data_IF_809543675740
#
_entry.id   IF_809543675740
#
_cell.length_a   1.000
_cell.length_b   1.000
_cell.length_c   1.000
_cell.angle_alpha   90.00
_cell.angle_beta   90.00
_cell.angle_gamma   90.00
#
_symmetry.space_group_name_H-M   'P 1'
#
loop_
_entity.id
_entity.type
_entity.pdbx_description
1 polymer ?
#
# COMPACT_ATOMS: atom_id res chain seq x y z
N UNK A 1 9.93 10.08 -11.06
CA UNK A 1 11.75 10.20 -10.86
C UNK A 1 12.20 10.79 -12.10
N UNK A 2 13.00 11.53 -12.20
CA UNK A 2 13.94 12.24 -13.67
C UNK A 2 15.40 11.26 -13.80
N UNK A 3 15.60 10.85 -15.13
CA UNK A 3 16.52 10.66 -15.09
C UNK A 3 18.16 11.32 -15.99
N UNK A 4 19.00 11.99 -15.88
CA UNK A 4 19.95 12.90 -16.85
C UNK A 4 21.04 12.08 -17.24
N UNK A 5 21.16 12.21 -18.15
CA UNK A 5 22.36 11.51 -18.84
C UNK A 5 23.28 12.61 -19.95
N UNK A 6 24.59 12.65 -20.04
CA UNK A 6 25.37 13.09 -21.05
C UNK A 6 25.87 11.53 -21.65
N UNK A 7 26.49 11.80 -22.86
CA UNK A 7 27.01 10.14 -23.65
C UNK A 7 28.81 10.69 -24.11
N UNK A 8 29.37 10.13 -24.61
CA UNK A 8 28.76 8.70 -24.41
C UNK A 8 29.50 8.32 -23.40
N UNK A 9 29.52 6.72 -23.01
CA UNK A 9 29.97 5.71 -21.75
C UNK A 9 31.34 5.40 -22.10
N UNK A 10 32.44 5.49 -21.42
CA UNK A 10 33.11 4.43 -21.92
C UNK A 10 33.57 3.02 -20.85
N UNK A 11 34.18 2.10 -21.25
CA UNK A 11 34.26 1.00 -20.78
C UNK A 11 35.16 1.26 -19.41
N UNK A 12 35.05 0.54 -18.43
CA UNK A 12 36.11 0.47 -16.80
C UNK A 12 35.89 1.98 -16.12
N UNK A 13 35.05 2.98 -16.91
CA UNK A 13 34.67 4.26 -16.20
C UNK A 13 33.19 3.60 -15.33
N UNK A 14 33.41 4.65 -14.07
CA UNK A 14 31.38 4.95 -13.31
C UNK A 14 31.05 5.93 -14.14
N UNK A 15 30.08 4.92 -14.57
CA UNK A 15 29.06 6.46 -15.28
C UNK A 15 28.24 6.32 -14.09
N UNK A 16 27.82 7.58 -14.05
CA UNK A 16 26.76 8.25 -13.06
C UNK A 16 25.60 8.41 -13.49
N UNK A 17 24.76 8.00 -12.73
CA UNK A 17 22.75 8.07 -12.93
C UNK A 17 22.83 8.69 -11.86
N UNK A 18 21.93 10.11 -11.55
CA UNK A 18 21.25 11.40 -11.26
C UNK A 18 19.88 10.75 -11.24
N UNK A 19 19.69 10.15 -9.90
CA UNK A 19 18.04 10.16 -9.22
C UNK A 19 17.46 11.33 -8.71
N UNK A 20 16.52 11.59 -8.99
CA UNK A 20 15.55 12.66 -8.49
C UNK A 20 14.32 11.97 -7.87
N UNK A 21 14.27 12.58 -6.70
CA UNK A 21 13.08 12.11 -6.14
C UNK A 21 12.47 13.05 -5.37
N UNK A 22 11.08 13.09 -5.51
CA UNK A 22 10.33 13.81 -4.65
C UNK A 22 8.75 13.14 -3.94
N UNK A 23 8.66 13.44 -2.64
CA UNK A 23 7.84 12.99 -1.85
C UNK A 23 6.39 13.76 -2.46
N UNK A 24 5.46 13.32 -3.37
CA UNK A 24 3.97 13.97 -3.64
C UNK A 24 3.00 13.43 -2.40
N UNK A 25 3.80 12.48 -1.05
CA UNK A 25 2.72 12.13 -0.61
C UNK A 25 1.86 13.21 0.56
N UNK A 26 0.88 13.42 1.23
CA UNK A 26 0.19 14.13 2.19
C UNK A 26 1.25 14.04 3.19
N UNK A 27 1.46 12.45 3.67
CA UNK A 27 2.42 12.57 4.77
C UNK A 27 3.89 12.18 4.64
N UNK A 28 4.35 12.48 5.97
CA UNK A 28 6.06 12.24 5.99
C UNK A 28 6.61 10.62 5.58
N UNK A 29 7.11 10.38 4.72
CA UNK A 29 7.70 8.86 4.05
C UNK A 29 8.91 8.33 5.20
N UNK A 30 8.87 7.11 5.88
CA UNK A 30 9.96 6.79 6.17
C UNK A 30 10.20 5.31 6.34
N UNK A 31 11.64 4.57 6.34
CA UNK A 31 12.08 3.65 5.99
C UNK A 31 12.41 3.60 4.48
N UNK A 32 12.84 4.77 4.02
CA UNK A 32 12.73 4.90 2.68
C UNK A 32 13.95 3.99 2.26
N UNK A 33 14.40 3.06 0.73
CA UNK A 33 15.30 2.34 0.79
C UNK A 33 15.20 2.25 -0.83
N UNK A 34 16.23 2.21 -1.63
CA UNK A 34 16.18 2.29 -2.72
C UNK A 34 17.11 0.96 -3.28
N UNK A 35 16.30 0.57 -3.87
CA UNK A 35 17.40 -1.17 -4.65
C UNK A 35 17.33 -1.01 -5.87
N UNK A 36 18.61 -0.88 -6.49
CA UNK A 36 19.52 -1.27 -7.51
C UNK A 36 19.82 -2.73 -8.15
N UNK A 37 19.18 -2.79 -9.06
CA UNK A 37 19.12 -4.48 -9.43
C UNK A 37 19.69 -4.11 -11.11
N UNK A 38 20.65 -5.28 -11.54
CA UNK A 38 20.79 -5.26 -12.93
C UNK A 38 20.16 -6.68 -13.57
N UNK A 39 19.34 -6.34 -14.42
CA UNK A 39 18.39 -6.92 -15.02
C UNK A 39 19.26 -8.18 -15.81
N UNK A 40 18.63 -9.23 -16.49
CA UNK A 40 19.36 -9.87 -17.69
C UNK A 40 18.73 -9.35 -18.36
N UNK A 41 20.30 -9.16 -19.16
CA UNK A 41 19.77 -8.33 -20.67
C UNK A 41 20.72 -8.64 -21.91
N UNK A 42 20.05 -9.92 -21.75
CA UNK A 42 21.30 -10.76 -23.25
C UNK A 42 22.65 -10.75 -22.77
N UNK A 43 22.89 -10.69 -21.82
CA UNK A 43 24.50 -11.00 -21.54
C UNK A 43 24.39 -11.47 -20.13
N UNK A 44 24.87 -12.82 -20.42
CA UNK A 44 24.74 -14.24 -19.41
C UNK A 44 26.08 -13.81 -18.59
N UNK A 45 26.79 -12.73 -18.75
CA UNK A 45 27.99 -12.95 -17.68
C UNK A 45 27.70 -11.06 -17.26
N UNK A 46 26.78 -10.44 -17.21
CA UNK A 46 26.64 -9.43 -17.12
C UNK A 46 26.92 -9.02 -15.58
N UNK A 47 26.74 -10.34 -14.64
CA UNK A 47 27.31 -10.35 -13.16
C UNK A 47 28.68 -10.01 -13.11
N UNK A 48 29.71 -10.81 -13.74
CA UNK A 48 31.13 -10.84 -13.82
C UNK A 48 31.71 -9.55 -14.26
N UNK A 49 30.81 -8.85 -15.48
CA UNK A 49 31.21 -7.42 -16.17
C UNK A 49 30.82 -5.89 -15.86
N UNK A 50 29.82 -6.21 -15.08
CA UNK A 50 29.37 -4.90 -14.61
C UNK A 50 28.76 -4.77 -12.79
N UNK A 51 29.42 -3.62 -12.33
CA UNK A 51 29.24 -3.24 -11.45
C UNK A 51 28.69 -1.94 -11.06
N UNK A 52 27.73 -2.48 -9.89
CA UNK A 52 26.78 -1.07 -9.16
C UNK A 52 27.26 -0.91 -8.09
N UNK A 53 27.43 0.51 -7.56
CA UNK A 53 27.56 1.37 -6.73
C UNK A 53 26.79 2.63 -6.02
N UNK A 54 26.53 2.93 -4.58
CA UNK A 54 26.06 4.37 -4.62
C UNK A 54 27.56 5.22 -3.91
N UNK A 55 28.62 4.72 -3.89
CA UNK A 55 29.97 5.31 -3.62
C UNK A 55 30.85 4.36 -4.21
N UNK A 56 31.17 5.07 -5.50
CA UNK A 56 32.77 4.59 -5.90
C UNK A 56 33.94 4.48 -5.72
N UNK A 57 33.53 5.21 -3.80
CA UNK A 57 35.19 5.48 -3.78
C UNK A 57 35.71 4.94 -2.31
N UNK A 58 34.35 3.91 -2.48
CA UNK A 58 34.56 2.76 -1.19
C UNK A 58 35.02 1.74 -1.63
N UNK A 59 35.64 1.04 -1.11
CA UNK A 59 36.51 -0.66 -1.34
C UNK A 59 35.80 -1.67 -2.22
N UNK A 60 36.42 -2.27 -3.01
CA UNK A 60 35.76 -3.12 -3.80
C UNK A 60 34.55 -4.72 -3.24
N UNK A 61 34.83 -4.55 -1.87
CA UNK A 61 33.90 -5.41 -0.75
C UNK A 61 32.90 -4.81 -0.86
N UNK A 62 32.69 -3.49 -1.10
CA UNK A 62 30.64 -2.58 -1.70
C UNK A 62 30.23 -2.71 -2.83
N UNK A 63 31.21 -3.40 -3.51
CA UNK A 63 31.11 -3.75 -5.18
C UNK A 63 29.97 -5.09 -5.10
N UNK A 64 28.41 -5.17 -5.95
CA UNK A 64 28.50 -6.55 -6.07
C UNK A 64 27.66 -6.80 -7.44
N UNK A 65 28.45 -8.01 -7.86
CA UNK A 65 27.96 -8.34 -9.35
C UNK A 65 26.57 -9.54 -9.15
N UNK A 66 25.84 -9.53 -9.93
CA UNK A 66 24.61 -10.56 -9.87
C UNK A 66 25.22 -11.87 -10.14
N UNK A 67 24.77 -12.83 -9.41
CA UNK A 67 24.95 -14.42 -10.09
C UNK A 67 23.80 -15.02 -10.41
N UNK A 68 24.24 -15.95 -11.27
CA UNK A 68 22.57 -16.66 -11.80
C UNK A 68 21.59 -16.94 -11.00
N UNK A 69 21.50 -17.60 -9.53
CA UNK A 69 20.53 -17.99 -8.55
C UNK A 69 19.55 -17.14 -7.92
N UNK A 70 19.78 -16.08 -8.05
CA UNK A 70 18.08 -15.09 -7.47
C UNK A 70 18.87 -13.42 -7.72
N UNK A 71 17.79 -12.87 -8.88
CA UNK A 71 17.96 -11.28 -9.32
C UNK A 71 17.77 -10.79 -8.14
N UNK A 72 16.85 -10.76 -7.24
CA UNK A 72 16.21 -10.25 -6.14
C UNK A 72 17.12 -10.00 -4.65
N UNK A 73 17.68 -11.07 -4.91
CA UNK A 73 18.73 -11.18 -3.44
C UNK A 73 19.80 -10.36 -3.50
N UNK A 74 20.31 -9.82 -4.78
CA UNK A 74 21.63 -9.23 -4.89
C UNK A 74 21.51 -7.92 -5.09
N UNK A 75 19.98 -7.21 -4.89
CA UNK A 75 19.50 -5.76 -5.33
C UNK A 75 20.78 -5.16 -4.36
N UNK A 76 21.20 -3.75 -4.99
CA UNK A 76 21.83 -3.00 -3.90
C UNK A 76 21.32 -2.48 -3.20
N UNK A 77 21.32 -2.35 -2.06
CA UNK A 77 19.79 -1.60 -1.34
C UNK A 77 20.88 -0.01 -0.80
N UNK A 78 20.24 1.35 -0.78
CA UNK A 78 20.76 2.52 -0.08
C UNK A 78 19.72 2.75 1.00
N UNK A 79 19.46 2.75 1.86
CA UNK A 79 18.74 4.06 2.85
C UNK A 79 18.89 5.16 2.89
N UNK A 80 17.86 5.59 2.53
CA UNK A 80 17.47 7.05 2.16
C UNK A 80 16.76 7.62 3.83
N UNK A 81 16.52 6.55 4.26
CA UNK A 81 16.10 7.57 5.54
C UNK A 81 14.65 7.61 5.43
N UNK A 82 14.14 9.00 5.46
CA UNK A 82 12.74 9.70 5.98
C UNK A 82 12.72 11.09 4.97
N UNK A 83 11.79 11.35 4.14
CA UNK A 83 11.32 12.57 3.79
C UNK A 83 10.21 12.86 3.61
N UNK A 84 10.00 14.51 4.09
CA UNK A 84 9.01 15.15 4.12
C UNK A 84 8.09 15.27 3.62
N UNK A 85 6.97 15.91 3.44
CA UNK A 85 6.14 16.04 2.59
C UNK A 85 6.59 17.12 1.34
N UNK A 86 6.43 16.86 0.19
CA UNK A 86 6.97 18.06 -0.57
C UNK A 86 8.38 18.52 -0.53
N UNK A 87 9.09 18.02 -0.05
CA UNK A 87 10.71 17.82 -0.51
C UNK A 87 11.20 16.74 -1.29
N UNK A 88 12.30 16.92 -1.52
CA UNK A 88 12.99 16.52 -3.17
C UNK A 88 14.51 15.65 -2.59
N UNK A 89 14.68 14.81 -2.69
CA UNK A 89 15.94 14.29 -2.53
C UNK A 89 16.87 14.00 -3.81
N UNK A 90 17.99 14.39 -4.34
CA UNK A 90 19.10 13.66 -5.44
C UNK A 90 20.14 12.91 -4.30
N UNK A 91 20.01 11.56 -5.36
CA UNK A 91 21.10 10.46 -5.16
C UNK A 91 21.69 9.85 -6.39
N UNK A 92 22.79 9.28 -6.36
CA UNK A 92 23.38 8.97 -7.50
C UNK A 92 23.73 7.52 -7.51
N UNK A 93 23.61 6.64 -8.73
CA UNK A 93 23.90 5.09 -8.77
C UNK A 93 25.04 5.39 -9.76
N UNK A 94 25.77 4.19 -9.48
CA UNK A 94 27.19 4.44 -10.24
C UNK A 94 27.01 3.08 -10.90
N UNK A 95 27.64 2.91 -12.32
CA UNK A 95 27.80 1.85 -13.22
C UNK A 95 28.96 1.65 -13.53
N UNK A 96 29.54 0.70 -13.53
CA UNK A 96 30.66 0.40 -14.02
C UNK A 96 30.91 -0.73 -15.45
N UNK A 97 31.27 -0.86 -16.55
CA UNK A 97 30.80 -2.31 -17.18
C UNK A 97 32.87 -2.31 -17.82
N UNK A 98 33.25 -3.41 -17.55
CA UNK A 98 34.26 -3.48 -18.35
C UNK A 98 34.38 -4.53 -19.60
N UNK A 99 32.72 -4.67 -20.66
CA UNK A 99 32.32 -4.86 -21.57
C UNK A 99 31.76 -3.75 -22.43
N UNK A 100 31.38 -4.00 -23.23
CA UNK A 100 30.37 -2.68 -24.01
C UNK A 100 28.93 -4.05 -24.12
N UNK A 101 27.97 -2.91 -24.15
CA UNK A 101 26.56 -3.98 -24.01
C UNK A 101 25.61 -3.58 -23.78
N UNK A 102 24.64 -3.74 -23.26
CA UNK A 102 23.00 -3.48 -22.55
C UNK A 102 22.63 -3.40 -21.76
N UNK A 103 22.55 -2.68 -20.89
CA UNK A 103 22.97 -2.77 -19.42
C UNK A 103 21.53 -2.44 -18.97
N UNK A 104 20.60 -3.58 -18.42
CA UNK A 104 18.96 -2.57 -17.72
C UNK A 104 19.44 -2.67 -16.28
N UNK A 105 18.93 -1.60 -15.82
CA UNK A 105 18.93 -1.13 -14.20
C UNK A 105 17.53 -0.92 -14.24
N UNK A 106 17.05 -2.07 -13.61
CA UNK A 106 16.04 -1.66 -12.50
C UNK A 106 16.14 -1.04 -11.37
N UNK A 107 15.32 0.34 -10.62
CA UNK A 107 15.10 0.89 -9.74
C UNK A 107 14.15 0.42 -9.02
N UNK A 108 13.80 0.29 -7.68
CA UNK A 108 12.54 -0.24 -6.87
C UNK A 108 12.66 0.81 -5.97
N UNK A 109 12.20 1.39 -5.36
CA UNK A 109 11.93 2.10 -4.23
C UNK A 109 10.62 1.65 -3.59
N UNK A 110 11.20 1.63 -2.24
CA UNK A 110 10.57 0.75 -0.99
C UNK A 110 10.51 1.83 0.19
N UNK A 111 9.42 2.25 0.47
CA UNK A 111 9.09 2.70 1.74
C UNK A 111 8.16 2.63 2.95
N UNK A 112 7.66 3.60 3.91
CA UNK A 112 6.98 3.14 4.89
C UNK A 112 6.12 4.47 4.90
N UNK A 113 5.05 4.81 5.13
CA UNK A 113 3.71 5.97 5.27
C UNK A 113 3.99 6.18 6.50
N UNK A 114 4.25 7.14 7.31
CA UNK A 114 4.12 8.04 8.58
C UNK A 114 2.91 7.31 9.23
N UNK A 115 2.50 7.25 10.09
CA UNK A 115 1.24 6.85 10.85
C UNK A 115 0.14 7.68 10.81
N UNK A 116 -0.18 8.40 9.46
CA UNK A 116 -0.87 9.55 9.34
C UNK A 116 -1.80 8.66 8.34
N UNK A 117 -1.83 7.32 7.64
CA UNK A 117 -2.47 6.83 6.65
C UNK A 117 -4.25 6.51 7.55
N UNK A 118 -5.13 7.50 8.02
CA UNK A 118 -6.49 6.74 7.81
C UNK A 118 -7.01 6.43 6.31
N UNK A 119 -6.27 4.97 5.96
CA UNK A 119 -7.10 4.93 5.36
C UNK A 119 -8.74 4.39 5.55
N UNK A 120 -9.71 5.12 5.66
CA UNK A 120 -10.92 5.09 6.28
C UNK A 120 -11.27 5.95 7.80
N UNK A 121 -11.38 6.97 7.77
CA UNK A 121 -11.56 8.32 8.30
C UNK A 121 -13.27 8.78 8.82
N UNK A 122 -14.01 8.02 8.19
CA UNK A 122 -15.28 8.33 7.79
C UNK A 122 -16.07 7.84 8.99
N UNK A 123 -17.28 9.02 9.63
CA UNK A 123 -17.64 8.19 10.81
C UNK A 123 -18.37 7.05 10.78
N UNK A 124 -18.95 6.33 11.65
CA UNK A 124 -19.14 4.49 11.77
C UNK A 124 -20.59 5.34 12.31
N UNK A 125 -21.90 4.80 11.85
CA UNK A 125 -23.53 5.02 12.10
C UNK A 125 -23.76 3.88 13.17
N UNK A 126 -24.32 3.82 14.31
CA UNK A 126 -24.26 2.56 14.53
C UNK A 126 -25.95 2.75 14.14
N UNK A 127 -26.26 1.36 13.48
CA UNK A 127 -27.58 1.31 13.39
C UNK A 127 -28.45 0.29 14.48
N UNK A 128 -28.28 -0.20 14.97
CA UNK A 128 -28.82 -0.88 15.98
C UNK A 128 -27.67 -1.76 17.09
N UNK A 129 -28.10 -2.16 18.33
CA UNK A 129 -28.01 -2.75 19.32
C UNK A 129 -28.56 -3.41 19.86
N UNK A 130 -28.38 -4.29 20.42
CA UNK A 130 -28.69 -5.48 21.51
C UNK A 130 -28.66 -6.14 22.18
N UNK A 131 -28.74 -6.77 23.54
CA UNK A 131 -28.46 -7.53 24.21
C UNK A 131 -29.53 -8.71 23.96
N UNK A 132 -29.06 -10.20 23.75
CA UNK A 132 -29.98 -11.26 23.21
C UNK A 132 -29.56 -12.35 24.77
N UNK A 133 -30.12 -12.04 25.77
CA UNK A 133 -29.67 -12.89 27.16
C UNK A 133 -29.79 -14.09 27.26
N UNK A 134 -29.34 -15.10 27.41
CA UNK A 134 -29.40 -16.69 27.37
C UNK A 134 -29.80 -17.22 28.83
N UNK A 135 -30.81 -18.06 28.73
CA UNK A 135 -31.42 -18.92 30.51
C UNK A 135 -30.24 -19.02 30.91
N UNK A 136 -29.88 -18.86 32.30
CA UNK A 136 -30.76 -18.07 33.24
C UNK A 136 -30.79 -16.48 33.22
N UNK A 137 -30.41 -16.02 32.79
CA UNK A 137 -30.45 -14.36 32.20
C UNK A 137 -31.20 -13.91 31.41
N UNK A 138 -32.26 -12.41 32.43
CA UNK A 138 -33.20 -11.62 31.26
C UNK A 138 -33.07 -10.54 31.72
N UNK A 139 -33.95 -10.09 30.75
CA UNK A 139 -33.43 -8.63 30.70
C UNK A 139 -34.55 -8.07 32.37
N UNK A 140 -34.21 -7.03 32.71
CA UNK A 140 -34.47 -6.25 33.92
C UNK A 140 -36.04 -5.65 33.33
N UNK A 141 -37.19 -6.14 34.16
CA UNK A 141 -38.86 -5.67 33.72
C UNK A 141 -38.40 -4.01 33.35
N UNK A 142 -37.65 -3.44 33.79
CA UNK A 142 -37.56 -1.94 33.62
C UNK A 142 -37.24 -1.72 32.41
N UNK A 143 -37.13 -2.71 30.91
CA UNK A 143 -36.60 -2.33 29.57
C UNK A 143 -37.78 -3.14 29.06
N UNK A 144 -38.78 -3.03 28.79
CA UNK A 144 -39.75 -3.55 28.01
C UNK A 144 -40.11 -2.95 26.68
N UNK A 145 -38.76 -2.93 25.79
CA UNK A 145 -38.64 -1.78 24.79
C UNK A 145 -37.60 -1.37 24.76
N UNK A 146 -36.20 -2.17 25.42
CA UNK A 146 -35.35 -1.40 25.29
C UNK A 146 -34.08 -1.74 24.25
N UNK A 147 -34.62 -0.75 23.73
CA UNK A 147 -33.37 0.44 22.49
C UNK A 147 -32.35 0.54 22.94
N UNK A 148 -31.07 0.23 22.28
CA UNK A 148 -29.79 0.52 22.49
C UNK A 148 -30.13 2.14 22.61
N UNK A 149 -29.50 2.77 23.54
CA UNK A 149 -29.00 4.49 23.20
C UNK A 149 -27.76 4.45 22.63
N UNK A 150 -27.66 3.66 22.01
CA UNK A 150 -26.39 3.95 20.72
C UNK A 150 -27.29 3.91 19.54
N UNK A 151 -28.45 3.30 19.16
CA UNK A 151 -29.00 3.43 18.21
C UNK A 151 -29.13 4.74 17.55
N UNK A 152 -29.01 4.65 16.27
CA UNK A 152 -28.33 6.02 15.17
C UNK A 152 -27.34 6.62 15.67
N UNK A 153 -26.60 6.58 16.75
CA UNK A 153 -25.41 7.67 17.23
C UNK A 153 -24.48 7.39 15.93
N UNK A 154 -23.51 8.03 15.80
CA UNK A 154 -21.70 8.27 15.14
C UNK A 154 -20.73 8.64 15.50
N UNK A 155 -20.03 7.58 15.74
CA UNK A 155 -18.82 7.56 16.36
C UNK A 155 -17.79 8.35 15.21
N UNK A 156 -17.41 8.99 15.43
CA UNK A 156 -15.55 9.63 15.11
C UNK A 156 -14.87 9.15 15.13
N UNK A 157 -13.37 9.19 14.41
CA UNK A 157 -12.31 8.38 14.54
C UNK A 157 -11.97 9.18 16.65
N UNK A 158 -11.21 7.71 17.04
CA UNK A 158 -10.94 7.61 18.39
C UNK A 158 -11.87 8.19 19.87
N UNK A 159 -13.15 8.07 18.83
CA UNK A 159 -14.09 8.39 19.59
C UNK A 159 -15.00 7.03 20.18
N UNK A 160 -15.14 6.76 21.64
CA UNK A 160 -16.11 6.09 22.14
C UNK A 160 -17.79 6.10 22.84
N UNK A 161 -18.75 4.87 22.37
CA UNK A 161 -19.45 5.20 23.31
C UNK A 161 -19.87 3.72 24.28
N UNK A 162 -20.61 3.79 24.96
CA UNK A 162 -21.20 2.77 25.76
C UNK A 162 -22.62 2.25 26.05
N UNK A 163 -22.78 1.54 26.00
CA UNK A 163 -24.04 1.61 26.49
C UNK A 163 -24.30 0.44 27.55
N UNK A 164 -25.61 0.43 27.84
CA UNK A 164 -25.99 -0.46 29.26
C UNK A 164 -27.07 -1.32 29.49
N UNK A 165 -27.01 -2.62 29.16
CA UNK A 165 -28.33 -3.57 29.19
C UNK A 165 -28.57 -3.84 31.01
N UNK A 166 -29.59 -3.80 31.40
CA UNK A 166 -30.05 -3.84 32.84
C UNK A 166 -30.28 -5.70 32.78
N UNK A 167 -29.48 -6.34 33.59
CA UNK A 167 -30.06 -7.80 33.41
C UNK A 167 -29.85 -8.07 34.91
N UNK A 168 -31.05 -9.14 35.00
CA UNK A 168 -31.58 -9.67 36.05
C UNK A 168 -31.42 -11.47 35.86
N UNK A 169 -30.67 -12.25 36.72
CA UNK A 169 -30.30 -13.75 37.43
C UNK A 169 -31.43 -14.10 38.86
N UNK A 170 -32.24 -14.78 38.70
CA UNK A 170 -33.32 -15.31 39.62
C UNK A 170 -32.38 -16.51 40.11
N UNK A 171 -32.43 -16.86 41.43
CA UNK A 171 -32.13 -17.57 42.18
C UNK A 171 -32.63 -18.66 41.56
N UNK A 172 -34.25 -18.91 41.43
CA UNK A 172 -34.70 -20.17 40.71
C UNK A 172 -34.54 -20.64 39.64
N UNK A 173 -33.79 -19.62 38.75
CA UNK A 173 -33.66 -20.36 37.62
C UNK A 173 -32.15 -21.25 37.43
N UNK A 174 -31.25 -21.12 38.99
CA UNK A 174 -29.81 -21.39 39.18
C UNK A 174 -29.94 -22.98 39.66
N UNK A 175 -28.74 -23.51 39.66
CA UNK A 175 -28.50 -25.22 40.06
C UNK A 175 -28.37 -24.88 41.64
N UNK A 176 -29.54 -25.63 42.35
CA UNK A 176 -29.12 -25.12 43.63
C UNK A 176 -28.31 -26.64 44.10
N UNK A 177 -27.73 -27.17 42.97
CA UNK A 177 -26.02 -28.54 43.60
C UNK A 177 -25.36 -27.73 43.62
N UNK A 178 -24.87 -26.28 43.32
CA UNK A 178 -23.53 -25.78 43.08
C UNK A 178 -23.17 -25.10 43.82
N UNK A 179 -21.72 -24.47 44.73
CA UNK A 179 -21.61 -23.38 45.74
C UNK A 179 -20.99 -22.47 44.71
N UNK A 180 -20.84 -22.56 43.45
CA UNK A 180 -20.41 -21.68 42.30
C UNK A 180 -21.09 -22.39 40.79
N UNK A 181 -21.29 -21.53 40.13
CA UNK A 181 -22.21 -21.63 39.07
C UNK A 181 -21.23 -20.29 37.68
N UNK A 182 -21.09 -20.76 36.57
CA UNK A 182 -20.85 -20.22 35.64
C UNK A 182 -21.94 -19.84 34.63
N UNK A 183 -22.02 -18.29 34.26
CA UNK A 183 -23.21 -17.85 33.65
C UNK A 183 -22.83 -17.49 32.10
N UNK A 184 -23.06 -17.80 31.34
CA UNK A 184 -23.38 -17.12 29.89
C UNK A 184 -24.83 -16.14 29.76
N UNK A 185 -24.10 -15.14 30.36
CA UNK A 185 -24.94 -13.92 29.93
C UNK A 185 -25.42 -13.54 28.20
N UNK A 186 -25.45 -14.13 27.37
CA UNK A 186 -25.77 -14.19 25.89
C UNK A 186 -24.89 -13.45 24.51
N UNK A 187 -25.57 -13.35 23.92
CA UNK A 187 -24.95 -12.31 22.91
C UNK A 187 -25.74 -10.97 22.68
N UNK A 188 -24.27 -10.39 22.50
CA UNK A 188 -24.32 -8.45 21.96
C UNK A 188 -24.69 -8.77 20.58
N UNK A 189 -25.28 -7.68 19.61
CA UNK A 189 -25.58 -7.69 18.51
C UNK A 189 -25.41 -6.06 18.04
N UNK A 190 -24.24 -5.81 17.25
CA UNK A 190 -24.42 -4.29 16.90
C UNK A 190 -24.02 -3.99 15.53
N UNK A 191 -25.04 -3.74 14.66
CA UNK A 191 -25.30 -3.55 13.24
C UNK A 191 -24.80 -1.87 12.95
N UNK A 192 -23.91 -1.66 11.99
CA UNK A 192 -23.40 -0.41 11.73
C UNK A 192 -23.17 -0.63 10.41
N UNK A 193 -22.98 1.03 9.83
CA UNK A 193 -22.67 1.61 8.65
C UNK A 193 -21.18 2.53 8.91
N UNK A 194 -20.17 2.55 7.79
CA UNK A 194 -19.83 3.92 7.95
C UNK A 194 -20.67 5.02 7.00
N UNK A 195 -20.83 6.33 7.41
CA UNK A 195 -21.18 6.98 6.80
C UNK A 195 -20.53 7.86 5.55
N UNK A 196 -21.38 7.75 4.90
CA UNK A 196 -20.91 8.08 3.54
C UNK A 196 -19.45 8.83 3.54
N UNK A 197 -18.04 8.31 3.00
CA UNK A 197 -17.10 9.16 2.41
C UNK A 197 -16.75 7.64 1.53
N UNK A 198 -17.36 7.85 0.38
CA UNK A 198 -16.96 6.84 -0.92
C UNK A 198 -15.30 7.19 -0.76
N UNK A 199 -14.58 6.68 -0.29
CA UNK A 199 -13.12 6.39 -0.76
C UNK A 199 -13.37 5.81 -2.18
N UNK A 200 -12.70 6.91 -2.85
CA UNK A 200 -12.26 6.98 -4.01
C UNK A 200 -11.28 7.03 -4.38
N UNK A 201 -10.82 5.50 -4.84
CA UNK A 201 -9.19 5.48 -4.96
C UNK A 201 -8.94 6.14 -6.61
N UNK A 202 -8.16 6.85 -6.59
CA UNK A 202 -7.90 7.88 -7.92
C UNK A 202 -6.34 7.44 -8.29
N UNK A 203 -5.95 7.57 -9.34
CA UNK A 203 -4.63 7.21 -10.13
C UNK A 203 -4.68 7.78 -11.08
N UNK A 204 -3.55 8.48 -10.48
CA UNK A 204 -3.35 9.67 -11.86
C UNK A 204 -1.97 9.23 -12.59
N UNK A 205 -2.07 9.29 -13.82
CA UNK A 205 -0.84 8.91 -14.94
C UNK A 205 -0.34 9.72 -15.88
N UNK A 206 0.82 10.07 -15.84
CA UNK A 206 1.75 11.36 -16.17
C UNK A 206 2.09 11.36 -17.15
N UNK A 207 1.91 11.95 -18.77
CA UNK A 207 3.43 11.46 -19.54
C UNK A 207 4.05 12.78 -19.90
N UNK A 208 5.58 12.32 -19.53
CA UNK A 208 6.54 13.47 -18.96
C UNK A 208 7.04 13.28 -20.70
N UNK A 209 7.00 12.72 -21.33
CA UNK A 209 7.98 12.39 -22.48
C UNK A 209 6.88 13.48 -23.69
N UNK A 210 8.53 13.91 -24.87
CA UNK A 210 7.33 14.34 -26.19
C UNK A 210 6.89 13.57 -27.11
N UNK A 211 6.55 12.17 -26.45
CA UNK A 211 5.85 11.26 -27.31
C UNK A 211 4.66 10.29 -26.77
N UNK A 212 3.65 10.58 -27.36
CA UNK A 212 2.58 9.73 -27.02
C UNK A 212 3.09 8.28 -26.19
N UNK A 213 2.24 8.07 -24.95
CA UNK A 213 2.56 6.53 -24.28
C UNK A 213 1.38 5.69 -24.54
N UNK A 214 1.18 4.57 -24.86
CA UNK A 214 0.42 4.10 -24.57
C UNK A 214 0.44 2.45 -23.19
N UNK A 215 -0.79 2.17 -22.77
CA UNK A 215 -0.70 1.31 -21.54
C UNK A 215 -1.84 0.73 -21.31
N UNK A 216 -1.73 -0.60 -20.73
CA UNK A 216 -2.99 -1.28 -20.12
C UNK A 216 -2.86 -1.26 -19.00
N UNK A 217 -3.93 -0.84 -18.21
CA UNK A 217 -4.37 -0.72 -16.82
C UNK A 217 -4.80 -1.99 -16.69
N UNK A 218 -4.83 -2.87 -15.60
CA UNK A 218 -5.41 -3.84 -14.87
C UNK A 218 -5.54 -3.75 -13.26
N UNK A 219 -6.85 -3.95 -12.82
CA UNK A 219 -6.69 -3.97 -11.32
C UNK A 219 -7.43 -5.52 -11.15
N UNK A 220 -6.58 -5.93 -10.05
CA UNK A 220 -6.40 -7.48 -9.35
C UNK A 220 -8.19 -7.42 -8.37
N UNK A 221 -8.32 -8.48 -8.54
CA UNK A 221 -9.39 -8.95 -7.71
C UNK A 221 -9.05 -8.44 -5.97
N UNK A 222 -9.75 -7.89 -5.02
CA UNK A 222 -9.32 -8.02 -3.60
C UNK A 222 -10.64 -8.96 -2.63
N UNK A 223 -9.73 -9.79 -1.76
CA UNK A 223 -10.51 -10.46 -0.66
C UNK A 223 -11.12 -9.36 0.25
N UNK A 224 -10.32 -7.94 0.53
CA UNK A 224 -10.32 -7.04 1.68
C UNK A 224 -11.51 -5.67 0.84
N UNK A 225 -11.60 -6.04 -0.57
CA UNK A 225 -12.90 -4.52 -1.11
C UNK A 225 -13.78 -5.09 -2.41
N UNK A 226 -14.54 -4.64 -2.48
CA UNK A 226 -15.60 -4.70 -3.53
C UNK A 226 -14.72 -3.53 -4.32
N UNK A 227 -14.68 -3.60 -5.70
CA UNK A 227 -14.53 -2.52 -6.23
C UNK A 227 -15.47 -2.11 -7.69
N UNK A 228 -15.53 -0.93 -7.83
CA UNK A 228 -16.64 -0.65 -8.58
C UNK A 228 -15.66 0.60 -9.86
N UNK A 229 -15.67 0.69 -10.57
CA UNK A 229 -15.52 1.15 -12.06
C UNK A 229 -14.10 0.44 -13.15
N UNK A 230 -13.76 0.62 -13.40
CA UNK A 230 -13.53 -0.01 -14.76
C UNK A 230 -11.90 -0.48 -14.81
N UNK A 231 -11.80 -2.17 -14.65
CA UNK A 231 -11.06 -3.03 -14.05
C UNK A 231 -9.96 -3.15 -14.88
N UNK A 232 -10.35 -2.67 -15.95
CA UNK A 232 -9.42 -3.15 -17.35
C UNK A 232 -9.16 -2.03 -18.20
N UNK A 233 -8.63 -1.42 -18.57
CA UNK A 233 -8.32 -0.28 -19.41
C UNK A 233 -7.17 0.03 -20.66
N UNK A 234 -6.69 0.23 -21.91
CA UNK A 234 -6.21 0.41 -22.36
C UNK A 234 -6.57 2.01 -22.78
N UNK A 235 -5.30 2.18 -23.03
CA UNK A 235 -5.35 4.01 -22.89
C UNK A 235 -3.44 4.44 -23.50
N UNK A 236 -3.92 5.81 -24.00
CA UNK A 236 -2.82 6.38 -24.45
C UNK A 236 -3.24 8.11 -23.33
N UNK A 237 -1.80 8.41 -23.19
CA UNK A 237 -1.47 9.57 -22.99
C UNK A 237 -0.92 10.06 -24.16
N UNK A 238 -0.94 11.84 -24.29
CA UNK A 238 -0.44 12.49 -25.53
C UNK A 238 0.93 13.29 -24.51
N UNK A 239 1.99 13.66 -25.26
CA UNK A 239 2.86 14.70 -24.32
C UNK A 239 2.41 15.54 -23.32
N UNK A 240 3.14 15.66 -22.05
CA UNK A 240 3.04 16.23 -21.04
C UNK A 240 1.85 17.08 -20.78
N UNK A 241 0.58 15.42 -20.93
CA UNK A 241 -0.24 15.27 -20.26
C UNK A 241 -0.76 14.19 -19.33
N UNK A 242 -1.91 13.96 -18.77
CA UNK A 242 -2.44 13.81 -17.99
C UNK A 242 -3.00 12.66 -17.68
N UNK A 243 -3.81 11.47 -17.78
CA UNK A 243 -4.84 10.14 -17.33
C UNK A 243 -5.66 9.91 -16.17
N UNK A 244 -6.51 9.92 -15.57
CA UNK A 244 -7.12 9.62 -14.68
C UNK A 244 -7.79 8.57 -14.07
N UNK A 245 -7.52 7.65 -13.49
CA UNK A 245 -8.77 6.42 -13.24
C UNK A 245 -9.20 6.51 -11.61
N UNK A 246 -10.59 6.65 -11.40
CA UNK A 246 -11.03 6.40 -10.19
C UNK A 246 -11.62 5.46 -9.91
N UNK A 247 -12.00 4.80 -8.66
CA UNK A 247 -12.41 3.14 -8.41
C UNK A 247 -13.24 3.39 -7.10
N UNK A 248 -14.47 3.13 -6.82
CA UNK A 248 -15.05 3.23 -5.19
C UNK A 248 -14.51 2.06 -4.98
N UNK A 249 -13.98 1.60 -3.96
CA UNK A 249 -13.45 0.80 -2.68
C UNK A 249 -14.85 0.61 -1.74
N UNK A 250 -15.37 -0.45 -2.16
CA UNK A 250 -15.59 -0.71 -0.91
C UNK A 250 -15.34 -1.63 0.11
N UNK A 251 -15.04 -1.18 1.39
CA UNK A 251 -14.62 -2.14 2.34
C UNK A 251 -15.45 -3.70 2.66
N UNK A 252 -14.52 -4.80 2.42
CA UNK A 252 -15.54 -6.16 3.00
C UNK A 252 -14.50 -6.91 4.19
N UNK A 253 -13.42 -6.30 4.91
CA UNK A 253 -12.89 -6.53 6.16
C UNK A 253 -12.24 -5.24 6.33
N UNK A 254 -12.25 -5.15 8.14
CA UNK A 254 -12.12 -3.95 8.76
C UNK A 254 -10.70 -4.72 8.81
N UNK A 255 -9.50 -3.45 9.33
CA UNK A 255 -8.43 -3.21 10.30
C UNK A 255 -7.36 -2.72 9.74
N UNK A 256 -6.06 -2.56 10.47
CA UNK A 256 -5.12 -1.57 10.07
C UNK A 256 -4.15 -2.08 9.35
N UNK A 257 -3.98 -3.25 8.60
CA UNK A 257 -3.66 -3.89 7.98
C UNK A 257 -4.26 -4.61 6.81
N UNK A 258 -5.17 -4.17 6.03
CA UNK A 258 -6.20 -4.24 5.12
C UNK A 258 -5.80 -3.92 3.48
N UNK A 259 -4.93 -4.80 2.91
CA UNK A 259 -4.09 -4.18 1.23
C UNK A 259 -5.32 -3.81 0.48
N UNK A 260 -4.18 -3.03 -0.34
CA UNK A 260 -5.56 -2.21 -1.35
C UNK A 260 -4.92 -3.11 -2.42
N UNK A 261 -6.36 -2.72 -2.95
CA UNK A 261 -6.40 -4.12 -4.74
C UNK A 261 -5.03 -3.67 -5.33
N UNK A 262 -4.70 -5.01 -6.09
CA UNK A 262 -2.95 -4.37 -6.87
C UNK A 262 -3.46 -3.82 -8.15
N UNK A 263 -2.69 -2.55 -8.25
CA UNK A 263 -2.95 -2.49 -10.07
C UNK A 263 -1.62 -2.92 -10.40
N UNK A 264 -1.86 -2.97 -11.60
CA UNK A 264 -0.62 -3.70 -12.66
C UNK A 264 -1.25 -2.36 -14.24
N UNK A 265 0.05 -2.15 -14.31
CA UNK A 265 0.36 -1.32 -15.68
C UNK A 265 1.32 -1.66 -16.69
N UNK A 266 1.03 -1.48 -17.39
CA UNK A 266 2.10 -2.55 -18.73
C UNK A 266 2.20 -1.40 -19.71
N UNK A 267 3.28 -1.43 -20.25
CA UNK A 267 3.44 -0.53 -21.74
C UNK A 267 3.26 -1.16 -22.74
N UNK A 268 2.48 -0.92 -23.60
CA UNK A 268 1.87 -1.46 -24.90
C UNK A 268 2.79 -1.56 -26.17
N UNK A 269 3.79 -0.19 -26.17
CA UNK A 269 4.90 0.56 -27.17
C UNK A 269 5.69 -0.83 -26.69
N UNK A 270 6.30 -1.84 -27.90
CA UNK A 270 7.48 -1.81 -28.59
C UNK A 270 8.24 -1.33 -28.84
N UNK A 271 9.49 -1.09 -28.35
CA UNK A 271 10.32 -0.20 -28.89
C UNK A 271 10.23 -0.49 -30.40
N UNK A 272 9.82 0.92 -31.26
CA UNK A 272 9.91 1.17 -32.83
C UNK A 272 11.65 1.57 -32.43
N UNK A 273 12.31 0.65 -32.83
CA UNK A 273 14.05 1.06 -33.38
C UNK A 273 13.30 1.63 -35.05
N UNK A 274 14.37 1.96 -35.29
CA UNK A 274 14.42 2.33 -36.60
C UNK A 274 14.05 3.77 -36.83
N UNK A 275 14.95 5.44 -37.53
CA UNK A 275 15.92 5.06 -37.92
C UNK A 275 16.69 6.47 -37.13
#
# INVERSE_FOLDING_TARGET
>A
MKICQKSPILVGEWFKIKLDFFNEEASKIQDCELNSILLDSQDPLIGDTTCISYDPGLTEESIKSPSDENVEAFSIVKSIGKLEPSKSLSLCVYIKASTTGIRNLGIRVKYKLGEEFTLCSGPIRILDCRMEPRFPVQPSSAQEGGDSSLKNSVLYQKGSARDCFCLTVRREDLSNQLDAQDITIGKYFMEWRREEESDSLTYSFSNLTDKIQEYALSIEASESFLISGNKAATFKIIPHDSRVFSYVLQPLKAGPKVPLPKLNLRSLRLAQGHD
#
